data_IF_483374479516
#
_entry.id   IF_483374479516
#
_cell.length_a   1.000
_cell.length_b   1.000
_cell.length_c   1.000
_cell.angle_alpha   90.00
_cell.angle_beta   90.00
_cell.angle_gamma   90.00
#
_symmetry.space_group_name_H-M   'P 1'
#
loop_
_entity.id
_entity.type
_entity.pdbx_description
1 polymer ?
#
# COMPACT_ATOMS: atom_id res chain seq x y z
N UNK A 1 -14.00 -10.26 -19.15
CA UNK A 1 -13.35 -9.64 -17.89
C UNK A 1 -14.02 -8.82 -17.65
N UNK A 2 -14.68 -8.14 -17.08
CA UNK A 2 -15.33 -6.23 -17.01
C UNK A 2 -13.77 -5.87 -16.62
N UNK A 3 -13.23 -5.16 -17.42
CA UNK A 3 -11.98 -4.10 -17.07
C UNK A 3 -12.43 -3.15 -15.67
N UNK A 4 -11.82 -3.29 -14.65
CA UNK A 4 -12.13 -2.95 -13.91
C UNK A 4 -11.86 -1.44 -13.44
N UNK A 5 -12.53 -0.34 -13.61
CA UNK A 5 -12.06 0.95 -13.52
C UNK A 5 -10.82 1.22 -12.63
N UNK A 6 -9.86 2.17 -12.97
CA UNK A 6 -8.49 2.11 -12.41
C UNK A 6 -8.38 3.86 -12.71
N UNK A 7 -8.45 4.16 -10.96
CA UNK A 7 -8.64 5.83 -10.49
C UNK A 7 -6.91 6.01 -10.17
N UNK A 8 -6.34 6.46 -10.77
CA UNK A 8 -4.82 6.88 -10.93
C UNK A 8 -4.69 7.93 -10.14
N UNK A 9 -4.36 8.46 -8.65
CA UNK A 9 -3.67 9.83 -8.02
C UNK A 9 -2.33 9.90 -8.47
N UNK A 10 -1.61 10.48 -9.28
CA UNK A 10 -0.35 10.35 -9.57
C UNK A 10 0.27 12.09 -8.87
N UNK A 11 0.84 11.65 -7.95
CA UNK A 11 1.70 12.50 -6.88
C UNK A 11 2.86 12.35 -7.23
N UNK A 12 3.60 13.79 -7.50
CA UNK A 12 4.92 14.50 -7.27
C UNK A 12 5.29 15.66 -6.47
N UNK A 13 6.14 15.68 -5.98
CA UNK A 13 7.35 16.63 -5.20
C UNK A 13 7.19 17.71 -6.27
N UNK A 14 7.17 18.93 -6.18
CA UNK A 14 7.77 20.18 -7.26
C UNK A 14 8.17 20.78 -6.16
N UNK A 15 9.50 21.74 -6.77
CA UNK A 15 10.60 22.86 -5.65
C UNK A 15 11.07 22.34 -4.81
N UNK A 16 12.01 22.95 -4.04
CA UNK A 16 12.99 22.30 -3.03
C UNK A 16 12.33 22.46 -1.84
N UNK A 17 12.47 21.70 -0.94
CA UNK A 17 12.65 21.76 0.50
C UNK A 17 13.09 23.02 1.05
N UNK A 18 12.11 23.69 2.16
CA UNK A 18 11.10 23.27 2.56
C UNK A 18 9.85 23.78 2.19
N UNK A 19 9.82 24.78 0.86
CA UNK A 19 9.14 25.37 0.18
C UNK A 19 8.46 24.18 -0.97
N UNK A 20 8.50 22.67 -0.80
CA UNK A 20 7.96 22.27 -2.19
C UNK A 20 6.28 22.11 -1.69
N UNK A 21 6.16 21.47 -2.95
CA UNK A 21 4.77 21.34 -3.37
C UNK A 21 4.69 20.40 -3.88
N UNK A 22 3.05 19.72 -3.55
CA UNK A 22 2.56 18.62 -4.46
C UNK A 22 1.53 18.80 -5.59
N UNK A 23 2.31 18.50 -6.64
CA UNK A 23 1.80 18.52 -8.16
C UNK A 23 1.31 17.16 -8.02
N UNK A 24 -0.56 17.27 -8.64
CA UNK A 24 -1.08 15.94 -8.95
C UNK A 24 -1.95 15.96 -9.73
N UNK A 25 -2.11 14.52 -10.19
CA UNK A 25 -2.71 14.39 -11.78
C UNK A 25 -3.90 13.37 -11.30
N UNK A 26 -5.39 13.65 -11.76
CA UNK A 26 -6.28 11.99 -11.37
C UNK A 26 -6.23 11.89 -12.88
N UNK A 27 -6.29 10.28 -13.02
CA UNK A 27 -6.75 9.88 -14.49
C UNK A 27 -7.61 8.60 -14.13
N UNK A 28 -8.69 8.44 -15.09
CA UNK A 28 -9.23 7.30 -15.07
C UNK A 28 -8.68 6.47 -16.66
N UNK A 29 -8.69 5.14 -16.33
CA UNK A 29 -7.84 4.07 -17.10
C UNK A 29 -6.95 4.56 -18.21
N UNK A 30 -5.85 5.44 -17.34
CA UNK A 30 -5.06 6.17 -18.05
C UNK A 30 -5.08 7.67 -18.75
N UNK A 31 -6.90 7.78 -17.96
CA UNK A 31 -6.97 9.04 -19.25
C UNK A 31 -7.09 10.24 -18.58
N UNK A 32 -6.77 11.45 -18.46
CA UNK A 32 -6.50 12.37 -17.64
C UNK A 32 -8.29 12.67 -16.97
N UNK A 33 -8.65 13.22 -15.88
CA UNK A 33 -10.16 13.59 -15.60
C UNK A 33 -9.92 14.63 -15.12
N UNK A 34 -8.53 15.29 -13.95
CA UNK A 34 -8.18 16.31 -13.88
C UNK A 34 -6.54 16.36 -13.83
N UNK A 35 -5.74 17.57 -14.24
CA UNK A 35 -4.38 17.63 -14.73
C UNK A 35 -3.75 18.82 -13.91
N UNK A 36 -2.88 18.71 -13.73
CA UNK A 36 -2.16 19.92 -13.05
C UNK A 36 -2.43 20.38 -11.93
N UNK A 37 -2.99 20.11 -10.87
CA UNK A 37 -3.47 20.02 -9.60
C UNK A 37 -2.70 20.32 -8.54
N UNK A 38 -2.71 21.21 -8.00
CA UNK A 38 -1.53 21.31 -6.75
C UNK A 38 -1.76 21.64 -5.52
N UNK A 39 -1.63 21.16 -4.54
CA UNK A 39 -1.66 21.43 -3.10
C UNK A 39 -1.09 23.37 -2.90
N UNK A 40 -1.82 23.47 -2.20
CA UNK A 40 -0.96 25.21 -1.30
C UNK A 40 0.52 24.75 -1.03
N UNK A 41 1.31 25.49 -0.67
CA UNK A 41 2.53 25.79 0.54
C UNK A 41 1.81 25.46 1.76
N UNK A 42 0.79 25.63 2.19
CA UNK A 42 0.48 25.11 3.84
C UNK A 42 0.03 23.93 3.52
N UNK A 43 -0.93 23.68 2.43
CA UNK A 43 -1.34 22.52 2.55
C UNK A 43 -0.62 21.39 2.23
N UNK A 44 0.64 21.51 1.66
CA UNK A 44 1.61 20.61 1.58
C UNK A 44 2.18 20.57 2.78
N UNK A 45 2.63 21.16 3.68
CA UNK A 45 3.04 21.17 4.98
C UNK A 45 2.47 20.84 5.87
N UNK A 46 1.40 20.98 5.87
CA UNK A 46 0.11 20.01 6.63
C UNK A 46 0.56 18.79 5.93
N UNK A 47 -0.03 17.88 5.07
CA UNK A 47 0.26 16.61 4.95
C UNK A 47 2.21 15.92 5.11
N UNK A 48 3.04 16.70 4.75
CA UNK A 48 4.17 16.31 5.79
C UNK A 48 4.01 16.07 7.04
N UNK A 49 3.44 16.93 7.71
CA UNK A 49 3.40 17.12 9.42
C UNK A 49 2.63 15.57 9.46
N UNK A 50 1.46 15.47 8.83
CA UNK A 50 0.09 14.08 8.75
C UNK A 50 1.02 13.07 8.52
N UNK A 51 1.91 12.87 7.65
CA UNK A 51 2.91 11.87 7.56
C UNK A 51 3.80 11.64 7.89
N UNK A 52 4.29 12.47 8.62
CA UNK A 52 5.53 12.18 9.70
C UNK A 52 4.99 12.22 11.41
N UNK A 53 3.39 12.51 11.99
CA UNK A 53 2.92 12.14 12.75
C UNK A 53 2.74 10.75 12.57
N UNK A 54 1.73 10.28 11.61
CA UNK A 54 1.76 8.78 11.13
C UNK A 54 2.48 7.94 11.04
N UNK A 55 3.61 8.29 10.36
CA UNK A 55 4.64 7.12 11.08
C UNK A 55 5.55 7.07 12.30
N UNK A 56 5.27 8.27 12.34
CA UNK A 56 5.59 7.84 14.47
C UNK A 56 4.77 7.27 15.21
N UNK A 57 3.82 6.47 14.58
CA UNK A 57 2.74 5.98 15.75
C UNK A 57 3.52 4.26 15.61
N UNK A 58 3.93 4.39 14.14
CA UNK A 58 4.39 2.94 13.99
C UNK A 58 5.93 2.36 14.80
N UNK A 59 6.42 3.68 15.26
CA UNK A 59 8.18 3.69 15.81
C UNK A 59 7.96 3.24 17.27
N UNK A 60 6.52 2.90 17.84
CA UNK A 60 6.84 2.93 19.06
C UNK A 60 6.87 1.64 19.64
N UNK A 61 7.23 0.62 19.14
CA UNK A 61 7.35 -1.15 18.80
C UNK A 61 6.16 -1.52 19.53
N UNK A 62 4.85 -0.80 19.47
CA UNK A 62 3.37 -1.49 20.08
C UNK A 62 2.85 -1.34 18.85
N UNK A 63 1.49 -1.71 18.91
CA UNK A 63 0.40 -1.27 18.03
C UNK A 63 -0.44 -0.46 17.81
N UNK A 64 -0.38 0.55 17.14
CA UNK A 64 -0.90 2.48 17.20
C UNK A 64 -2.37 2.48 17.56
N UNK A 65 -2.39 2.62 18.64
CA UNK A 65 -3.87 2.93 18.64
C UNK A 65 -4.47 4.26 18.49
N UNK A 66 -5.68 4.58 17.38
CA UNK A 66 -6.07 5.96 17.17
C UNK A 66 -7.32 6.00 17.45
N UNK A 67 -8.06 6.94 18.22
CA UNK A 67 -9.42 7.44 18.73
C UNK A 67 -10.43 6.92 17.14
N UNK A 68 -11.02 7.05 16.90
CA UNK A 68 -12.52 6.69 15.96
C UNK A 68 -12.44 7.98 15.14
N UNK A 69 -12.56 9.18 16.12
CA UNK A 69 -12.97 10.36 15.47
C UNK A 69 -11.69 11.08 14.99
N UNK A 70 -10.56 11.04 16.12
CA UNK A 70 -9.30 11.21 15.07
C UNK A 70 -8.83 10.54 13.69
N UNK A 71 -9.18 9.10 13.34
CA UNK A 71 -9.34 8.57 12.15
C UNK A 71 -10.06 9.04 11.43
N UNK A 72 -11.93 9.42 11.54
CA UNK A 72 -12.54 10.03 10.78
C UNK A 72 -11.90 11.76 10.18
N UNK A 73 -11.10 12.38 10.93
CA UNK A 73 -10.95 13.89 11.09
C UNK A 73 -9.73 13.59 10.00
N UNK A 74 -8.82 12.53 10.14
CA UNK A 74 -7.66 12.22 9.30
C UNK A 74 -8.27 11.97 8.12
N UNK A 75 -9.11 11.27 7.84
CA UNK A 75 -9.32 10.72 6.59
C UNK A 75 -10.51 11.65 5.50
N UNK A 76 -11.09 12.51 6.24
CA UNK A 76 -11.82 13.42 5.70
C UNK A 76 -11.09 14.55 5.25
N UNK A 77 -9.49 15.18 6.22
CA UNK A 77 -8.52 15.82 5.48
C UNK A 77 -7.97 15.25 4.36
N UNK A 78 -7.49 14.25 4.54
CA UNK A 78 -7.04 13.32 2.98
C UNK A 78 -7.75 13.78 2.08
N UNK A 79 -9.23 12.85 2.04
CA UNK A 79 -9.93 13.09 0.65
C UNK A 79 -10.09 14.73 0.40
N UNK A 80 -10.38 15.51 1.23
CA UNK A 80 -10.74 17.03 1.03
C UNK A 80 -9.51 17.76 0.16
N UNK A 81 -8.07 17.18 0.23
CA UNK A 81 -6.88 17.69 0.14
C UNK A 81 -6.50 17.12 -1.79
N UNK A 82 -7.11 15.87 -1.76
CA UNK A 82 -7.27 15.00 -2.82
C UNK A 82 -7.90 14.46 -3.85
N UNK A 83 -9.45 14.78 -3.53
CA UNK A 83 -10.24 14.07 -4.02
C UNK A 83 -11.00 14.83 -4.40
N UNK A 84 -11.49 15.79 -3.20
CA UNK A 84 -12.89 16.32 -3.15
C UNK A 84 -12.98 16.96 -4.56
N UNK A 85 -12.28 17.99 -4.74
CA UNK A 85 -12.24 18.76 -5.99
C UNK A 85 -12.06 18.21 -7.33
N UNK A 86 -12.05 16.83 -7.31
CA UNK A 86 -12.62 16.16 -8.94
C UNK A 86 -13.86 15.17 -8.25
N UNK A 87 -14.53 14.63 -7.06
CA UNK A 87 -15.52 13.65 -6.84
C UNK A 87 -16.34 13.25 -7.38
N UNK A 88 -17.18 14.45 -7.59
CA UNK A 88 -18.04 14.55 -8.53
C UNK A 88 -17.73 13.66 -10.49
N UNK A 89 -16.89 14.37 -10.69
CA UNK A 89 -16.43 13.91 -11.95
C UNK A 89 -15.83 12.24 -11.91
N UNK A 90 -15.23 12.14 -10.85
CA UNK A 90 -14.78 10.62 -10.36
C UNK A 90 -16.38 9.78 -10.46
N UNK A 91 -17.05 10.22 -9.81
CA UNK A 91 -18.19 9.44 -9.87
C UNK A 91 -19.42 9.31 -10.86
N UNK A 92 -18.89 10.08 -11.62
CA UNK A 92 -19.84 11.01 -12.80
C UNK A 92 -19.33 9.85 -14.22
N UNK A 93 -18.50 9.60 -14.10
CA UNK A 93 -17.32 8.97 -15.17
C UNK A 93 -17.32 7.72 -15.06
N UNK A 94 -17.71 6.58 -13.88
CA UNK A 94 -17.99 5.52 -12.99
C UNK A 94 -19.25 4.95 -12.98
N UNK A 95 -19.44 3.50 -13.50
CA UNK A 95 -20.47 3.01 -13.58
C UNK A 95 -20.99 2.71 -12.21
N UNK A 96 -21.98 3.04 -12.12
CA UNK A 96 -22.68 2.31 -10.44
C UNK A 96 -22.20 1.29 -10.15
N UNK A 97 -22.07 1.13 -8.82
CA UNK A 97 -21.78 -1.08 -8.32
C UNK A 97 -20.74 -1.41 -8.84
N UNK A 98 -19.64 -0.80 -9.80
CA UNK A 98 -18.76 -1.88 -10.14
C UNK A 98 -17.17 -1.37 -9.34
N UNK A 99 -16.37 -2.47 -9.01
CA UNK A 99 -15.40 -2.50 -8.07
C UNK A 99 -14.50 -1.72 -8.84
N UNK A 100 -13.61 -0.77 -8.14
CA UNK A 100 -12.92 0.02 -8.56
C UNK A 100 -11.35 -0.21 -8.22
N UNK A 101 -10.36 0.21 -8.88
CA UNK A 101 -9.14 0.39 -8.33
C UNK A 101 -8.39 1.69 -8.23
N UNK A 102 -8.25 1.92 -6.92
CA UNK A 102 -7.43 3.02 -6.70
C UNK A 102 -5.84 3.01 -6.45
N UNK A 103 -5.58 3.82 -7.24
CA UNK A 103 -3.89 3.65 -7.82
C UNK A 103 -2.93 4.85 -7.16
N UNK A 104 -2.24 5.04 -6.13
CA UNK A 104 -1.68 5.86 -5.60
C UNK A 104 -0.14 6.01 -6.08
N UNK A 105 -0.13 6.50 -6.74
CA UNK A 105 1.27 6.36 -8.16
C UNK A 105 2.50 7.56 -7.87
N UNK A 106 3.22 7.72 -7.09
CA UNK A 106 4.58 8.48 -6.24
C UNK A 106 5.46 7.61 -6.23
N UNK A 107 7.11 8.80 -6.14
CA UNK A 107 8.12 8.15 -6.03
C UNK A 107 8.65 9.14 -4.49
N UNK A 108 7.77 9.94 -3.87
CA UNK A 108 8.02 9.90 -2.61
C UNK A 108 7.33 9.19 -1.71
N UNK A 109 8.36 8.30 -0.40
CA UNK A 109 7.95 7.39 0.14
C UNK A 109 6.42 8.39 0.95
N UNK A 110 6.67 8.89 1.77
CA UNK A 110 5.96 9.65 2.62
C UNK A 110 4.54 9.98 1.87
N UNK A 111 4.19 9.91 0.71
CA UNK A 111 3.05 9.67 0.12
C UNK A 111 2.28 8.63 0.16
N UNK A 112 3.19 7.63 -0.41
CA UNK A 112 3.16 6.30 -0.35
C UNK A 112 2.31 5.40 1.15
N UNK A 113 3.09 6.00 1.97
CA UNK A 113 3.05 5.60 3.41
C UNK A 113 1.78 6.25 3.98
N UNK A 114 0.88 7.41 3.39
CA UNK A 114 -0.09 7.90 3.81
C UNK A 114 -1.29 6.44 4.20
N UNK A 115 -2.35 7.23 5.14
CA UNK A 115 -3.17 5.75 5.65
C UNK A 115 -4.28 6.10 4.12
N UNK A 116 -4.07 5.93 2.93
CA UNK A 116 -4.97 5.54 1.71
C UNK A 116 -6.15 5.16 2.34
N UNK A 117 -6.15 3.90 3.33
CA UNK A 117 -7.28 3.11 3.84
C UNK A 117 -8.03 4.27 4.46
N UNK A 118 -7.37 4.91 4.84
CA UNK A 118 -8.61 6.10 5.80
C UNK A 118 -9.11 7.04 5.38
N UNK A 119 -9.27 6.95 3.75
CA UNK A 119 -9.51 8.08 2.66
C UNK A 119 -11.27 8.11 3.35
N UNK A 120 -12.02 9.43 3.99
CA UNK A 120 -13.32 9.17 4.32
C UNK A 120 -14.31 9.40 3.02
N UNK A 121 -15.08 8.99 2.91
CA UNK A 121 -16.11 9.16 1.46
C UNK A 121 -17.00 10.07 2.13
N UNK A 122 -18.09 10.99 0.75
CA UNK A 122 -18.90 11.60 1.54
C UNK A 122 -19.85 11.11 2.16
N UNK A 123 -20.55 9.55 1.85
CA UNK A 123 -20.97 8.47 2.73
C UNK A 123 -20.57 8.57 3.85
N UNK A 124 -19.62 8.98 4.56
CA UNK A 124 -19.25 8.65 5.85
C UNK A 124 -18.45 7.79 5.98
N UNK A 125 -18.15 6.60 5.06
CA UNK A 125 -17.53 5.33 4.60
C UNK A 125 -15.99 5.24 4.86
N UNK A 126 -15.22 4.86 5.29
CA UNK A 126 -14.12 4.65 4.87
C UNK A 126 -13.40 3.94 3.68
N UNK A 127 -12.45 4.32 2.66
CA UNK A 127 -12.42 3.43 1.38
C UNK A 127 -12.03 2.36 1.71
N UNK A 128 -11.11 2.16 3.11
CA UNK A 128 -10.45 0.83 3.48
C UNK A 128 -11.07 -0.08 3.80
N UNK A 129 -12.37 -0.12 4.04
CA UNK A 129 -13.77 -1.30 4.24
C UNK A 129 -14.63 -1.29 3.38
N UNK A 130 -14.89 -0.50 2.28
CA UNK A 130 -15.78 -0.41 1.16
C UNK A 130 -15.41 -1.66 0.58
N UNK A 131 -16.57 -2.33 0.22
CA UNK A 131 -16.37 -3.37 -1.21
C UNK A 131 -15.82 -3.28 -2.16
N UNK A 132 -16.14 -2.18 -2.59
CA UNK A 132 -16.26 -1.67 -4.11
C UNK A 132 -15.08 -1.33 -4.21
N UNK A 133 -13.87 -1.08 -3.57
CA UNK A 133 -12.81 -0.10 -3.75
C UNK A 133 -11.48 -0.82 -3.24
N UNK A 134 -10.14 -1.37 -4.41
CA UNK A 134 -9.25 -1.73 -3.90
C UNK A 134 -8.08 -0.32 -4.07
N UNK A 135 -7.23 -0.81 -2.92
CA UNK A 135 -6.42 0.53 -3.17
C UNK A 135 -4.76 -0.37 -3.33
N UNK A 136 -3.86 0.45 -4.18
CA UNK A 136 -2.56 -0.49 -4.64
C UNK A 136 -1.97 1.27 -4.75
N UNK A 137 -0.27 0.65 -4.27
CA UNK A 137 0.57 1.84 -4.14
C UNK A 137 1.50 1.25 -5.57
N UNK A 138 1.97 2.72 -5.90
CA UNK A 138 3.28 2.10 -7.26
C UNK A 138 4.08 3.41 -6.70
N UNK A 139 5.54 2.68 -6.64
CA UNK A 139 6.31 3.59 -6.67
C UNK A 139 7.09 4.52 -7.61
N UNK A 140 5.85 4.84 -8.59
CA UNK A 140 6.39 5.65 -9.57
C UNK A 140 5.53 6.59 -10.36
N UNK A 141 5.34 7.62 -10.41
CA UNK A 141 3.98 8.33 -11.02
C UNK A 141 4.07 8.28 -12.39
N UNK A 142 5.03 7.76 -13.26
CA UNK A 142 5.05 7.60 -14.53
C UNK A 142 5.08 6.36 -15.12
N UNK A 143 4.50 5.49 -14.19
CA UNK A 143 4.07 3.95 -14.47
C UNK A 143 2.83 3.82 -14.69
N UNK A 144 2.17 3.17 -15.56
CA UNK A 144 0.74 2.51 -15.42
C UNK A 144 0.79 1.00 -15.21
N UNK A 145 -0.78 0.88 -14.07
CA UNK A 145 -0.51 -0.48 -14.01
C UNK A 145 -0.85 -1.04 -14.97
N UNK A 146 -0.08 -1.86 -15.55
CA UNK A 146 -0.04 -2.90 -17.05
C UNK A 146 -1.05 -4.01 -17.17
N UNK A 147 -1.69 -4.47 -17.37
CA UNK A 147 -2.66 -5.24 -16.94
C UNK A 147 -1.55 -6.71 -17.34
N UNK A 148 -1.28 -7.71 -16.80
CA UNK A 148 -0.02 -9.08 -16.76
C UNK A 148 -1.23 -9.42 -18.42
N UNK A 149 -0.48 -9.15 -19.68
CA UNK A 149 -0.53 -10.16 -20.80
C UNK A 149 -0.16 -10.99 -21.21
N UNK A 150 1.23 -11.69 -20.17
CA UNK A 150 1.45 -12.93 -20.17
C UNK A 150 1.03 -14.18 -20.21
N UNK A 151 1.20 -15.41 -20.59
CA UNK A 151 0.55 -16.41 -20.12
C UNK A 151 0.76 -16.80 -18.65
N UNK A 152 -0.42 -17.33 -17.76
CA UNK A 152 -0.06 -17.95 -16.34
C UNK A 152 0.60 -19.28 -16.56
N UNK A 153 1.89 -19.55 -16.03
CA UNK A 153 2.45 -20.64 -16.26
C UNK A 153 1.41 -21.20 -15.41
N UNK A 154 1.64 -22.87 -16.04
CA UNK A 154 0.97 -23.83 -15.65
C UNK A 154 1.18 -24.08 -13.84
N UNK A 155 0.05 -24.82 -13.23
CA UNK A 155 0.05 -25.38 -12.02
C UNK A 155 1.53 -26.17 -11.37
N UNK A 156 2.19 -26.42 -10.06
CA UNK A 156 1.22 -25.51 -9.12
C UNK A 156 1.85 -24.63 -8.62
N UNK A 157 0.84 -23.04 -8.02
CA UNK A 157 1.27 -22.23 -7.36
C UNK A 157 2.82 -22.31 -6.24
N UNK A 158 4.03 -21.59 -6.54
CA UNK A 158 5.19 -21.71 -5.74
C UNK A 158 4.93 -21.03 -4.28
N UNK A 159 4.52 -21.03 -3.92
CA UNK A 159 4.82 -20.26 -2.45
C UNK A 159 6.22 -20.36 -1.19
N UNK A 160 7.02 -19.68 -1.50
CA UNK A 160 7.79 -19.70 -0.28
C UNK A 160 7.36 -19.05 1.14
N UNK A 161 7.74 -19.72 2.04
CA UNK A 161 7.45 -18.66 3.14
C UNK A 161 8.86 -18.93 4.29
N UNK A 162 8.57 -17.46 4.98
CA UNK A 162 9.97 -17.02 5.45
C UNK A 162 9.52 -16.53 7.03
N UNK A 163 9.70 -16.77 8.53
CA UNK A 163 9.27 -16.73 9.33
C UNK A 163 10.89 -15.55 9.89
N UNK A 164 11.12 -15.07 10.59
CA UNK A 164 12.49 -13.71 11.01
C UNK A 164 12.00 -13.71 12.29
N UNK A 165 12.52 -14.37 13.35
CA UNK A 165 12.91 -13.92 14.99
C UNK A 165 13.80 -13.83 15.56
N UNK A 166 14.46 -12.49 15.05
CA UNK A 166 15.86 -12.84 15.47
C UNK A 166 15.82 -12.62 17.10
N UNK A 167 16.72 -12.85 17.89
CA UNK A 167 16.95 -13.18 19.10
C UNK A 167 16.95 -11.79 20.27
N UNK A 168 17.45 -10.91 19.64
CA UNK A 168 17.10 -9.42 20.27
C UNK A 168 16.10 -8.51 20.08
N UNK A 169 15.02 -9.13 19.63
CA UNK A 169 13.32 -8.58 19.43
C UNK A 169 12.45 -9.58 20.02
N UNK A 170 11.34 -8.62 20.72
CA UNK A 170 10.20 -9.75 21.32
C UNK A 170 9.79 -10.69 20.08
N UNK A 171 9.30 -11.51 20.82
CA UNK A 171 9.38 -12.77 20.29
C UNK A 171 8.00 -13.22 19.30
N UNK A 172 7.50 -13.21 18.37
CA UNK A 172 6.48 -12.72 16.82
C UNK A 172 5.55 -14.42 17.36
N UNK A 173 4.16 -14.84 17.34
CA UNK A 173 3.44 -15.71 16.98
C UNK A 173 4.02 -16.21 15.68
N UNK A 174 5.00 -16.45 15.39
CA UNK A 174 5.13 -17.17 13.43
C UNK A 174 4.52 -18.54 13.22
N UNK A 175 4.08 -19.33 14.79
CA UNK A 175 3.76 -20.75 14.09
C UNK A 175 2.38 -20.97 14.07
N UNK A 176 1.11 -19.35 14.48
CA UNK A 176 -0.23 -19.18 14.14
C UNK A 176 -0.31 -18.67 12.99
N UNK A 177 0.60 -17.45 12.48
CA UNK A 177 0.81 -17.05 11.31
C UNK A 177 0.92 -18.39 10.24
N UNK A 178 2.12 -18.72 10.00
CA UNK A 178 2.48 -20.26 9.62
C UNK A 178 1.00 -21.14 9.36
N UNK A 179 0.67 -21.72 10.78
CA UNK A 179 -0.88 -22.23 10.56
C UNK A 179 -1.50 -21.69 9.56
N UNK A 180 -1.88 -20.07 9.93
CA UNK A 180 -2.72 -19.20 9.09
C UNK A 180 -2.71 -19.95 7.47
N UNK A 181 -1.50 -19.41 7.37
CA UNK A 181 -1.19 -19.62 5.28
C UNK A 181 -0.90 -21.31 5.16
N UNK A 182 -0.82 -22.52 6.05
CA UNK A 182 -1.58 -23.73 5.92
C UNK A 182 -2.83 -24.04 5.61
N UNK A 183 -3.45 -23.53 6.25
CA UNK A 183 -4.70 -23.58 6.45
C UNK A 183 -5.50 -23.10 4.64
N UNK A 184 -4.98 -21.74 4.65
CA UNK A 184 -5.58 -21.12 3.46
C UNK A 184 -4.90 -21.81 1.99
N UNK A 185 -3.80 -22.96 1.92
CA UNK A 185 -3.34 -23.42 0.88
C UNK A 185 -3.78 -25.10 1.17
N UNK A 186 -4.21 -25.34 1.79
CA UNK A 186 -5.08 -26.44 2.41
C UNK A 186 -5.73 -27.13 1.24
N UNK A 187 -5.47 -28.31 0.44
CA UNK A 187 -6.27 -28.36 -0.56
C UNK A 187 -6.29 -28.11 -2.33
N UNK A 188 -5.41 -27.10 -1.93
CA UNK A 188 -4.95 -25.72 -3.04
C UNK A 188 -4.12 -26.83 -3.61
N UNK A 189 -3.83 -26.41 -4.85
CA UNK A 189 -2.21 -27.15 -5.80
C UNK A 189 -1.54 -25.73 -5.82
N UNK A 190 -0.82 -26.14 -4.65
CA UNK A 190 0.28 -24.85 -4.02
C UNK A 190 1.26 -26.33 -3.60
N UNK A 191 2.95 -25.50 -4.42
CA UNK A 191 3.88 -26.05 -3.79
C UNK A 191 4.74 -24.83 -2.82
N UNK A 192 4.47 -25.46 -1.77
CA UNK A 192 5.08 -24.70 -0.70
C UNK A 192 6.32 -25.10 0.14
N UNK A 193 7.13 -24.25 0.10
CA UNK A 193 8.43 -24.70 0.87
C UNK A 193 8.79 -23.50 2.14
N UNK A 194 9.34 -23.76 2.90
CA UNK A 194 10.06 -22.81 3.80
C UNK A 194 11.44 -22.36 4.22
N UNK A 195 11.70 -21.60 5.23
CA UNK A 195 13.14 -21.32 5.28
C UNK A 195 13.17 -21.11 6.71
N UNK A 196 14.75 -21.98 6.75
CA UNK A 196 14.50 -21.98 8.66
C UNK A 196 15.39 -21.19 9.39
N UNK A 197 16.37 -20.52 8.57
CA UNK A 197 17.42 -19.82 9.51
C UNK A 197 17.20 -18.49 9.55
N UNK A 198 16.07 -18.07 8.95
CA UNK A 198 15.23 -16.37 8.64
C UNK A 198 16.28 -15.37 8.31
N UNK A 199 17.62 -16.07 7.69
CA UNK A 199 18.22 -14.97 7.06
C UNK A 199 18.56 -14.84 6.16
N UNK A 200 18.80 -13.21 5.80
CA UNK A 200 19.17 -12.96 4.37
C UNK A 200 19.99 -13.90 3.13
N UNK A 201 21.19 -14.21 3.59
CA UNK A 201 21.52 -15.25 2.70
C UNK A 201 20.44 -16.28 2.22
N UNK A 202 19.90 -17.33 3.08
CA UNK A 202 18.79 -18.38 3.22
C UNK A 202 17.80 -17.74 2.28
N UNK A 203 17.54 -16.42 2.28
CA UNK A 203 16.46 -16.11 1.35
C UNK A 203 16.66 -15.99 0.18
N UNK A 204 18.39 -15.08 -0.31
CA UNK A 204 18.76 -15.13 -1.70
C UNK A 204 18.72 -16.72 -2.48
N UNK A 205 19.19 -17.61 -1.32
CA UNK A 205 19.33 -18.75 -1.72
C UNK A 205 18.02 -19.44 -2.69
N UNK A 206 16.88 -19.48 -1.69
CA UNK A 206 15.36 -20.40 -1.78
C UNK A 206 14.97 -19.52 -2.65
N UNK A 207 14.72 -18.19 -2.65
CA UNK A 207 14.34 -17.41 -3.61
C UNK A 207 14.88 -17.72 -5.28
N UNK A 208 16.34 -18.22 -5.30
CA UNK A 208 16.57 -18.49 -6.49
C UNK A 208 16.85 -19.83 -7.39
N UNK A 209 16.99 -20.77 -5.71
CA UNK A 209 16.62 -22.14 -6.14
C UNK A 209 15.14 -22.28 -6.75
N UNK A 210 14.34 -22.47 -5.61
CA UNK A 210 12.60 -22.38 -5.55
C UNK A 210 11.85 -21.60 -6.98
N UNK A 211 12.39 -20.51 -7.26
CA UNK A 211 11.65 -19.18 -7.77
C UNK A 211 10.39 -19.10 -7.47
N UNK A 212 10.17 -19.01 -6.56
CA UNK A 212 8.69 -18.42 -5.58
C UNK A 212 7.79 -17.42 -6.88
N UNK A 213 6.69 -17.98 -6.54
CA UNK A 213 5.33 -16.84 -7.26
C UNK A 213 5.19 -16.08 -6.42
N UNK A 214 5.21 -16.90 -5.59
CA UNK A 214 4.60 -15.74 -3.96
C UNK A 214 5.67 -15.74 -3.21
N UNK A 215 6.26 -14.54 -2.28
CA UNK A 215 7.47 -14.97 -0.87
C UNK A 215 6.14 -14.11 0.06
N UNK A 216 6.12 -14.97 0.97
CA UNK A 216 5.37 -14.47 2.25
C UNK A 216 6.37 -14.23 3.55
N UNK A 217 6.89 -13.22 4.10
CA UNK A 217 7.86 -12.87 4.91
C UNK A 217 7.19 -12.64 5.97
N UNK A 218 7.34 -12.60 7.38
CA UNK A 218 7.27 -12.50 8.29
C UNK A 218 8.08 -11.69 9.43
N UNK A 219 8.10 -11.51 9.99
CA UNK A 219 9.19 -10.59 11.40
C UNK A 219 9.03 -9.26 11.67
N UNK A 220 10.26 -8.99 11.98
CA UNK A 220 10.12 -7.33 12.74
C UNK A 220 10.28 -6.31 11.72
N UNK A 221 9.36 -5.03 11.77
CA UNK A 221 9.75 -4.06 10.45
C UNK A 221 9.46 -3.04 11.56
N UNK A 222 11.14 -1.75 11.37
CA UNK A 222 11.20 -0.70 11.49
C UNK A 222 11.38 0.40 10.74
N UNK A 223 11.22 1.73 10.96
CA UNK A 223 11.22 2.62 10.61
C UNK A 223 12.23 3.48 11.04
N UNK A 224 13.88 3.52 10.18
CA UNK A 224 15.04 4.32 10.39
C UNK A 224 15.35 5.16 9.31
N UNK A 225 15.20 6.53 9.78
CA UNK A 225 15.87 7.69 8.68
C UNK A 225 14.79 8.06 7.50
N UNK A 226 13.46 7.37 8.14
CA UNK A 226 13.37 7.49 6.91
C UNK A 226 12.61 5.95 5.50
N UNK A 227 13.28 5.18 6.26
CA UNK A 227 13.69 4.16 5.42
C UNK A 227 12.85 3.03 6.18
N UNK A 228 12.23 2.05 5.58
CA UNK A 228 12.01 0.51 5.81
C UNK A 228 13.12 -0.34 6.08
N UNK A 229 12.97 -0.77 7.46
CA UNK A 229 14.38 -1.78 7.83
C UNK A 229 13.15 -3.37 7.56
N UNK A 230 13.86 -4.44 7.99
CA UNK A 230 13.19 -5.64 7.82
C UNK A 230 14.34 -6.86 9.01
N UNK A 231 14.14 -7.27 10.29
CA UNK A 231 15.04 -7.78 10.89
C UNK A 231 14.98 -8.99 10.10
N UNK A 232 16.39 -9.72 10.14
CA UNK A 232 16.33 -10.84 9.51
C UNK A 232 17.34 -11.21 10.96
N UNK A 233 17.10 -13.05 11.02
CA UNK A 233 17.92 -13.03 12.13
C UNK A 233 19.71 -12.60 11.71
#
# INVERSE_FOLDING_TARGET
MTNEPIITLSIREIGSSPSSEYLFNILLDGKPLSSNQSLSATDSRSLREISRHFSALFEQGCMPEKDAEAQRELGKCLFDLWLASSWEKIVAAIPVSSLRLLVIASESPEILNLPWELLLLPDDEFLGINPLFRIRRLPSPRKQLVPFAGELRPRPLRLLFMACSPTDQLILDYEREEEALFRAVYGQEVAFDSCDLGTFEELKERVSEFKPHILHLTGHGAVLDGKGHFAFE
#
